data_IF_110802520712
#
_entry.id   IF_110802520712
#
_cell.length_a   1.000
_cell.length_b   1.000
_cell.length_c   1.000
_cell.angle_alpha   90.00
_cell.angle_beta   90.00
_cell.angle_gamma   90.00
#
_symmetry.space_group_name_H-M   'P 1'
#
loop_
_entity.id
_entity.type
_entity.pdbx_description
1 polymer ?
#
# COMPACT_ATOMS: atom_id res chain seq x y z
N UNK A 1 57.06 -25.26 23.67
CA UNK A 1 56.32 -24.50 22.51
C UNK A 1 56.60 -24.77 21.86
N UNK A 2 55.58 -25.05 20.47
CA UNK A 2 55.74 -25.29 18.87
C UNK A 2 54.86 -24.88 18.61
N UNK A 3 55.39 -23.40 17.61
CA UNK A 3 53.81 -22.78 17.09
C UNK A 3 53.79 -23.72 15.89
N UNK A 4 52.60 -24.20 15.60
CA UNK A 4 52.01 -24.66 14.33
C UNK A 4 51.98 -23.75 13.12
N UNK A 5 52.51 -23.17 12.50
CA UNK A 5 52.49 -22.30 11.60
C UNK A 5 50.77 -22.86 10.67
N UNK A 6 49.94 -22.07 10.89
CA UNK A 6 49.03 -22.28 9.84
C UNK A 6 48.89 -22.22 8.34
N UNK A 7 49.81 -22.93 7.77
CA UNK A 7 49.64 -22.35 6.17
C UNK A 7 48.38 -22.40 5.44
N UNK A 8 47.46 -21.24 5.26
CA UNK A 8 46.74 -20.64 4.16
C UNK A 8 47.21 -21.12 2.92
N UNK A 9 46.79 -22.47 2.61
CA UNK A 9 46.74 -22.58 0.97
C UNK A 9 46.59 -21.22 0.17
N UNK A 10 47.18 -20.76 -0.96
CA UNK A 10 47.16 -19.78 -1.63
C UNK A 10 45.23 -20.10 -2.23
N UNK A 11 44.46 -19.60 -1.41
CA UNK A 11 43.11 -19.36 -2.06
C UNK A 11 43.12 -18.60 -3.99
N UNK A 12 42.75 -19.02 -4.60
CA UNK A 12 42.96 -18.57 -6.02
C UNK A 12 42.06 -17.54 -6.75
N UNK A 13 42.49 -16.86 -7.07
CA UNK A 13 41.97 -15.16 -7.79
C UNK A 13 40.33 -15.32 -7.82
N UNK A 14 40.14 -16.20 -8.01
CA UNK A 14 38.31 -16.42 -8.57
C UNK A 14 38.06 -17.06 -7.20
N UNK A 15 38.18 -17.53 -6.16
CA UNK A 15 37.91 -17.90 -4.96
C UNK A 15 37.40 -16.97 -4.00
N UNK A 16 38.59 -15.85 -4.36
CA UNK A 16 38.68 -14.65 -3.37
C UNK A 16 37.85 -13.62 -3.48
N UNK A 17 37.52 -13.45 -5.03
CA UNK A 17 36.53 -12.25 -5.46
C UNK A 17 34.89 -13.20 -5.14
N UNK A 18 34.90 -14.32 -4.67
CA UNK A 18 33.59 -15.12 -4.80
C UNK A 18 32.66 -14.56 -3.38
N UNK A 19 33.49 -14.46 -2.72
CA UNK A 19 33.84 -14.40 -1.03
C UNK A 19 33.00 -12.94 -0.57
N UNK A 20 33.49 -12.36 -1.20
CA UNK A 20 33.14 -10.54 -0.76
C UNK A 20 31.55 -10.01 -1.55
N UNK A 21 31.13 -10.77 -2.58
CA UNK A 21 29.92 -10.61 -3.11
C UNK A 21 29.08 -11.35 -2.50
N UNK A 22 29.69 -12.27 -2.01
CA UNK A 22 27.91 -13.32 -1.36
C UNK A 22 27.72 -13.16 0.35
N UNK A 23 29.17 -12.15 0.51
CA UNK A 23 28.74 -11.54 2.09
C UNK A 23 28.58 -10.71 2.00
N UNK A 24 27.88 -9.73 0.67
CA UNK A 24 27.12 -8.54 0.73
C UNK A 24 25.57 -8.53 1.28
N UNK A 25 25.13 -9.78 1.38
CA UNK A 25 23.69 -10.61 1.44
C UNK A 25 23.70 -10.91 2.58
N UNK A 26 25.01 -10.88 3.52
CA UNK A 26 24.95 -11.77 5.01
C UNK A 26 25.40 -12.79 5.17
N UNK A 27 24.97 -13.43 6.03
CA UNK A 27 25.63 -14.92 6.45
C UNK A 27 25.68 -15.63 4.88
N UNK A 28 26.39 -16.51 4.40
CA UNK A 28 26.94 -17.26 3.65
C UNK A 28 26.79 -18.55 4.00
N UNK A 29 25.85 -18.93 2.99
CA UNK A 29 25.62 -20.31 2.97
C UNK A 29 25.52 -21.53 2.02
N UNK A 30 25.30 -22.83 1.80
CA UNK A 30 25.65 -23.64 0.77
C UNK A 30 24.30 -23.91 0.55
N UNK A 31 23.72 -23.91 -0.81
CA UNK A 31 22.62 -24.08 -1.40
C UNK A 31 22.15 -25.06 -2.35
N UNK A 32 21.46 -26.27 -2.14
CA UNK A 32 21.16 -26.88 -3.13
C UNK A 32 20.38 -26.25 -4.42
N UNK A 33 20.74 -26.61 -5.68
CA UNK A 33 20.18 -25.68 -6.76
C UNK A 33 19.86 -26.25 -7.76
N UNK A 34 19.67 -28.07 -7.71
CA UNK A 34 19.42 -28.99 -8.79
C UNK A 34 18.81 -29.49 -8.63
N UNK A 35 17.98 -30.15 -7.22
CA UNK A 35 16.93 -30.50 -7.45
C UNK A 35 15.62 -30.00 -7.80
N UNK A 36 15.38 -28.47 -7.57
CA UNK A 36 14.20 -27.45 -8.09
C UNK A 36 14.52 -26.59 -9.49
N UNK A 37 15.65 -26.87 -9.63
CA UNK A 37 15.98 -26.27 -10.86
C UNK A 37 15.84 -24.69 -10.53
N UNK A 38 16.14 -24.26 -9.67
CA UNK A 38 16.77 -23.01 -9.28
C UNK A 38 17.37 -21.75 -9.67
N UNK A 39 16.25 -20.73 -9.95
CA UNK A 39 16.62 -19.86 -11.26
C UNK A 39 17.78 -18.71 -10.56
N UNK A 40 18.24 -18.73 -9.55
CA UNK A 40 18.92 -17.85 -8.80
C UNK A 40 18.41 -16.27 -8.44
N UNK A 41 17.02 -15.80 -8.47
CA UNK A 41 16.10 -14.74 -8.18
C UNK A 41 15.53 -15.05 -6.77
N UNK A 42 15.24 -14.47 -6.33
CA UNK A 42 15.04 -14.13 -5.22
C UNK A 42 12.90 -14.09 -5.45
N UNK A 43 12.73 -14.59 -4.60
CA UNK A 43 10.80 -14.33 -4.11
C UNK A 43 10.46 -14.12 -3.07
N UNK A 44 9.59 -13.67 -2.86
CA UNK A 44 8.55 -13.07 -1.91
C UNK A 44 7.98 -14.12 -0.79
N UNK A 45 8.25 -13.82 0.64
CA UNK A 45 7.52 -14.83 1.45
C UNK A 45 5.98 -14.63 1.50
N UNK A 46 5.55 -15.39 1.90
CA UNK A 46 3.80 -15.46 2.17
C UNK A 46 3.33 -14.43 3.46
N UNK A 47 4.74 -14.13 4.43
CA UNK A 47 4.26 -12.44 4.51
C UNK A 47 3.78 -11.75 3.82
N UNK A 48 5.15 -11.37 2.99
CA UNK A 48 4.44 -10.61 1.29
C UNK A 48 3.44 -10.32 0.86
N UNK A 49 3.17 -11.68 0.63
CA UNK A 49 2.02 -11.97 -0.34
C UNK A 49 0.75 -11.38 0.31
N UNK A 50 0.69 -11.96 1.88
CA UNK A 50 -0.48 -11.80 3.05
C UNK A 50 -0.80 -10.47 2.84
N UNK A 51 0.52 -9.30 3.19
CA UNK A 51 0.54 -8.00 3.59
C UNK A 51 -0.26 -7.26 2.16
N UNK A 52 0.20 -7.69 1.12
CA UNK A 52 0.30 -7.04 -0.34
C UNK A 52 -1.51 -7.42 -0.45
N UNK A 53 -1.89 -8.56 -0.63
CA UNK A 53 -3.52 -8.56 -0.22
C UNK A 53 -4.08 -7.62 0.52
N UNK A 54 -3.98 -7.87 1.75
CA UNK A 54 -4.74 -7.25 3.00
C UNK A 54 -4.77 -6.14 2.57
N UNK A 55 -3.71 -4.95 2.16
CA UNK A 55 -3.25 -3.67 1.76
C UNK A 55 -4.49 -3.24 0.64
N UNK A 56 -4.13 -4.03 -0.69
CA UNK A 56 -4.64 -3.50 -1.86
C UNK A 56 -6.38 -3.91 -0.94
N UNK A 57 -7.11 -4.86 -0.76
CA UNK A 57 -8.17 -5.44 -0.17
C UNK A 57 -8.75 -4.17 0.54
N UNK A 58 -8.38 -3.54 1.64
CA UNK A 58 -8.48 -2.30 2.81
C UNK A 58 -8.70 -1.12 2.07
N UNK A 59 -7.59 -0.98 0.64
CA UNK A 59 -8.26 0.22 -0.01
C UNK A 59 -9.28 0.38 -0.60
N UNK A 60 -9.66 -1.34 -1.08
CA UNK A 60 -10.53 -1.14 -2.30
C UNK A 60 -11.88 -1.15 -1.44
N UNK A 61 -11.92 -1.58 -0.17
CA UNK A 61 -13.18 -1.48 0.71
C UNK A 61 -13.06 -0.07 1.78
N UNK A 62 -12.19 0.08 1.38
CA UNK A 62 -11.87 1.96 2.09
C UNK A 62 -13.51 2.63 1.07
N UNK A 63 -13.24 2.53 -0.53
CA UNK A 63 -13.78 3.70 -1.79
C UNK A 63 -15.50 2.92 -1.85
N UNK A 64 -15.36 1.47 -1.38
CA UNK A 64 -16.48 0.81 -1.67
C UNK A 64 -17.72 1.59 -0.12
N UNK A 65 -16.77 1.50 0.85
CA UNK A 65 -17.72 2.10 1.77
C UNK A 65 -18.28 3.56 1.88
N UNK A 66 -17.33 4.29 1.17
CA UNK A 66 -17.58 6.10 1.05
C UNK A 66 -18.55 5.97 0.07
N UNK A 67 -18.18 5.14 -1.46
CA UNK A 67 -19.34 5.35 -2.37
C UNK A 67 -20.71 4.64 -1.68
N UNK A 68 -20.95 3.49 -0.92
CA UNK A 68 -22.28 2.77 -0.41
C UNK A 68 -22.99 4.08 0.30
N UNK A 69 -21.68 4.50 1.39
CA UNK A 69 -22.40 5.78 2.39
C UNK A 69 -23.20 6.78 1.61
N UNK A 70 -21.89 7.09 0.91
CA UNK A 70 -22.97 8.60 -0.27
C UNK A 70 -23.83 7.98 -0.72
N UNK A 71 -23.99 6.81 -1.30
CA UNK A 71 -25.53 6.56 -2.11
C UNK A 71 -26.78 6.31 -1.32
N UNK A 72 -26.58 5.93 -0.20
CA UNK A 72 -27.61 5.39 1.28
C UNK A 72 -28.38 7.12 1.68
N UNK A 73 -27.19 8.06 2.15
CA UNK A 73 -27.78 9.40 2.51
C UNK A 73 -28.23 10.13 1.61
N UNK A 74 -27.58 10.40 0.35
CA UNK A 74 -28.56 10.58 -0.58
C UNK A 74 -28.74 10.35 -2.07
N UNK A 75 -29.69 9.15 -1.41
CA UNK A 75 -30.44 8.65 -2.52
C UNK A 75 -31.36 8.99 -3.05
N UNK A 76 -31.93 10.43 -2.49
CA UNK A 76 -32.91 11.36 -2.75
C UNK A 76 -32.57 12.30 -4.30
N UNK A 77 -31.02 12.38 -4.04
CA UNK A 77 -30.61 13.51 -5.17
C UNK A 77 -29.82 12.83 -6.17
N UNK A 78 -29.67 10.89 -6.10
CA UNK A 78 -29.16 10.52 -7.06
C UNK A 78 -29.00 10.94 -8.35
N UNK A 79 -30.23 10.36 -8.45
CA UNK A 79 -30.67 11.23 -10.17
C UNK A 79 -30.84 12.24 -11.19
N UNK A 80 -30.28 13.41 -9.61
CA UNK A 80 -30.27 14.48 -10.08
C UNK A 80 -30.79 15.18 -8.80
N UNK A 81 -30.42 16.74 -9.06
CA UNK A 81 -31.07 17.69 -8.04
C UNK A 81 -32.48 18.67 -8.34
N UNK A 82 -33.40 18.76 -7.87
CA UNK A 82 -34.32 19.72 -7.74
C UNK A 82 -33.93 20.70 -9.14
N UNK A 83 -34.54 21.16 -10.10
CA UNK A 83 -34.62 22.43 -11.08
C UNK A 83 -34.89 23.12 -10.63
N UNK A 84 -35.83 23.58 -9.16
CA UNK A 84 -36.08 24.46 -9.01
C UNK A 84 -35.41 25.28 -8.02
N UNK A 85 -34.04 24.80 -7.32
CA UNK A 85 -33.28 25.17 -6.15
C UNK A 85 -32.97 26.41 -5.76
N UNK A 86 -32.86 27.75 -7.07
CA UNK A 86 -32.56 28.63 -6.91
C UNK A 86 -32.38 29.76 -5.98
N UNK A 87 -33.82 29.35 -4.95
CA UNK A 87 -33.69 30.75 -3.61
C UNK A 87 -33.02 30.21 -2.78
N UNK A 88 -32.54 29.07 -2.48
CA UNK A 88 -32.28 28.05 -1.15
C UNK A 88 -30.68 28.61 -1.68
N UNK A 89 -30.17 28.85 -1.93
CA UNK A 89 -28.49 28.43 -2.62
C UNK A 89 -28.20 29.55 -2.63
N UNK A 90 -29.15 31.37 -2.51
CA UNK A 90 -28.63 32.58 -2.36
C UNK A 90 -28.44 33.04 -1.85
N UNK A 91 -26.85 33.47 -1.70
CA UNK A 91 -26.20 34.11 -0.67
C UNK A 91 -27.13 35.64 0.57
N UNK A 92 -27.49 35.01 1.72
CA UNK A 92 -27.58 35.93 2.73
C UNK A 92 -29.40 35.63 2.81
N UNK A 93 -30.07 35.09 1.60
CA UNK A 93 -31.37 34.90 1.48
C UNK A 93 -32.03 34.43 2.93
N UNK A 94 -31.65 33.61 3.62
CA UNK A 94 -32.10 32.63 4.74
C UNK A 94 -31.20 32.76 6.46
N UNK A 95 -31.23 32.38 7.36
CA UNK A 95 -30.39 32.55 8.49
C UNK A 95 -30.31 31.50 8.55
N UNK A 96 -30.75 30.21 7.90
CA UNK A 96 -30.05 28.87 8.07
C UNK A 96 -29.69 28.15 6.88
N UNK A 97 -29.10 27.46 6.67
CA UNK A 97 -29.16 27.36 5.27
C UNK A 97 -29.45 25.90 5.36
N UNK A 98 -30.57 25.38 4.07
CA UNK A 98 -31.32 23.96 4.32
C UNK A 98 -32.67 24.39 4.59
N UNK A 99 -32.55 25.33 5.38
CA UNK A 99 -33.97 25.41 6.09
C UNK A 99 -34.88 26.84 5.41
N UNK A 100 -36.43 26.58 4.57
CA UNK A 100 -37.11 27.34 4.01
C UNK A 100 -38.02 28.43 4.75
N UNK A 101 -37.88 27.62 6.04
CA UNK A 101 -38.65 29.44 6.99
C UNK A 101 -37.54 29.89 7.67
N UNK A 102 -36.51 30.13 7.68
CA UNK A 102 -35.88 31.23 7.87
C UNK A 102 -35.34 32.01 6.76
N UNK A 103 -36.44 32.48 6.60
CA UNK A 103 -36.13 33.18 5.18
C UNK A 103 -36.19 34.72 5.69
N UNK A 104 -34.60 35.93 5.87
CA UNK A 104 -34.44 36.98 6.45
C UNK A 104 -35.70 37.79 5.94
N UNK A 105 -36.23 38.43 7.24
CA UNK A 105 -36.98 39.40 6.85
C UNK A 105 -36.22 41.05 6.59
N UNK A 106 -36.83 41.27 5.81
CA UNK A 106 -36.23 42.98 5.64
C UNK A 106 -36.40 43.99 6.88
N UNK A 107 -35.80 44.48 7.81
CA UNK A 107 -36.26 45.32 8.54
C UNK A 107 -35.56 46.79 7.90
#
# INVERSE_FOLDING_TARGET
MSNRSTSLEPKSQLTINLDPRRAQLGEIFELDCATLKSDGVFRSSLRGWFTLGHASFALLFFFGHIWHGARTLFRDVFAGIDPNLDAQVEFGAFQKLGDPTTKKQVV
#
